data_IF_962518904826
#
_entry.id   IF_962518904826
#
_cell.length_a   1.000
_cell.length_b   1.000
_cell.length_c   1.000
_cell.angle_alpha   90.00
_cell.angle_beta   90.00
_cell.angle_gamma   90.00
#
_symmetry.space_group_name_H-M   'P 1'
#
loop_
_entity.id
_entity.type
_entity.pdbx_description
1 polymer ?
#
# COMPACT_ATOMS: atom_id res chain seq x y z
N UNK A 1 30.16 38.48 -20.34
CA UNK A 1 28.46 37.33 -20.23
C UNK A 1 28.69 36.02 -20.36
N UNK A 2 29.42 35.55 -18.92
CA UNK A 2 30.26 34.45 -19.30
C UNK A 2 29.44 33.14 -17.91
N UNK A 3 29.34 34.05 -16.71
CA UNK A 3 28.33 33.61 -15.58
C UNK A 3 26.45 33.23 -15.97
N UNK A 4 26.06 34.39 -16.16
CA UNK A 4 24.81 33.78 -16.55
C UNK A 4 24.09 32.71 -17.15
N UNK A 5 25.35 32.39 -18.18
CA UNK A 5 25.20 31.25 -19.11
C UNK A 5 25.15 29.52 -18.02
N UNK A 6 25.51 29.85 -16.88
CA UNK A 6 26.42 28.33 -16.33
C UNK A 6 24.59 28.61 -15.19
N UNK A 7 24.26 29.49 -14.44
CA UNK A 7 23.36 29.25 -13.43
C UNK A 7 21.94 29.13 -14.32
N UNK A 8 21.86 29.17 -15.52
CA UNK A 8 20.45 28.68 -16.05
C UNK A 8 20.53 27.10 -16.30
N UNK A 9 21.63 26.54 -16.49
CA UNK A 9 21.84 25.40 -16.92
C UNK A 9 21.57 24.08 -15.71
N UNK A 10 21.73 24.69 -14.17
CA UNK A 10 21.62 23.66 -13.05
C UNK A 10 20.13 23.63 -12.69
N UNK A 11 19.05 24.65 -13.27
CA UNK A 11 17.76 24.52 -12.83
C UNK A 11 16.84 23.41 -13.82
N UNK A 12 17.59 22.95 -14.32
CA UNK A 12 16.62 22.01 -15.89
C UNK A 12 17.54 20.38 -14.89
N UNK A 13 17.76 20.22 -13.91
CA UNK A 13 18.03 18.56 -14.00
C UNK A 13 16.46 17.84 -12.20
N UNK A 14 15.94 18.82 -12.46
CA UNK A 14 15.31 18.48 -10.69
C UNK A 14 13.69 18.05 -11.25
N UNK A 15 13.50 17.70 -13.03
CA UNK A 15 11.75 17.31 -13.13
C UNK A 15 12.33 15.78 -13.42
N UNK A 16 12.58 15.18 -12.20
CA UNK A 16 12.77 13.75 -12.61
C UNK A 16 12.16 12.93 -11.30
N UNK A 17 11.55 13.55 -10.34
CA UNK A 17 10.44 13.10 -9.75
C UNK A 17 9.48 12.03 -10.25
N UNK A 18 9.73 10.89 -10.66
CA UNK A 18 9.41 9.79 -11.33
C UNK A 18 7.71 9.92 -10.50
N UNK A 19 6.95 10.33 -11.24
CA UNK A 19 5.24 9.74 -11.29
C UNK A 19 5.93 8.12 -12.02
N UNK A 20 5.68 7.62 -10.96
CA UNK A 20 5.32 5.72 -11.07
C UNK A 20 3.90 6.60 -11.70
N UNK A 21 3.81 6.01 -12.77
CA UNK A 21 2.72 5.66 -13.74
C UNK A 21 1.82 4.74 -12.67
N UNK A 22 1.05 5.21 -12.07
CA UNK A 22 0.46 4.56 -10.74
C UNK A 22 -0.74 4.16 -11.26
N UNK A 23 -0.48 2.63 -11.84
CA UNK A 23 -1.96 2.09 -12.10
C UNK A 23 -2.72 1.29 -11.44
N UNK A 24 -3.85 1.12 -11.24
CA UNK A 24 -4.61 0.10 -10.59
C UNK A 24 -4.08 -1.37 -11.12
N UNK A 25 -3.43 -2.00 -9.87
CA UNK A 25 -3.18 -3.57 -10.42
C UNK A 25 -3.96 -4.46 -9.41
N UNK A 26 -4.26 -5.82 -9.17
CA UNK A 26 -5.37 -6.73 -9.09
C UNK A 26 -3.87 -7.51 -7.75
N UNK A 27 -4.35 -7.31 -6.33
CA UNK A 27 -3.70 -7.09 -4.97
C UNK A 27 -4.63 -8.94 -4.87
N UNK A 28 -4.06 -10.08 -4.26
CA UNK A 28 -4.32 -11.17 -3.83
C UNK A 28 -3.76 -10.87 -2.19
N UNK A 29 -5.24 -10.70 -1.23
CA UNK A 29 -5.09 -11.06 -0.13
C UNK A 29 -4.71 -12.28 0.44
N UNK A 30 -3.27 -12.31 0.91
CA UNK A 30 -2.56 -13.89 1.21
C UNK A 30 -2.54 -13.88 2.66
N UNK A 31 -2.96 -13.09 3.64
CA UNK A 31 -3.43 -13.33 4.68
C UNK A 31 -3.70 -11.87 6.04
N UNK A 32 -4.25 -11.86 7.13
CA UNK A 32 -4.96 -11.64 7.74
C UNK A 32 -4.57 -11.72 9.16
N UNK A 33 -4.65 -10.87 10.01
CA UNK A 33 -4.03 -10.80 11.57
C UNK A 33 -4.68 -9.73 12.43
N UNK A 34 -4.79 -9.79 13.52
CA UNK A 34 -5.13 -8.49 14.50
C UNK A 34 -3.58 -7.93 14.93
N UNK A 35 -3.81 -6.55 14.24
CA UNK A 35 -2.68 -5.92 14.40
C UNK A 35 -2.74 -5.80 16.36
N UNK A 36 -0.97 -6.10 16.54
CA UNK A 36 -0.83 -6.28 18.50
C UNK A 36 -0.08 -5.13 18.67
N UNK A 37 -0.85 -3.41 19.17
CA UNK A 37 -0.73 -2.72 19.58
C UNK A 37 0.79 -2.73 20.45
N UNK A 38 1.87 -2.19 20.87
CA UNK A 38 2.46 -2.28 22.07
C UNK A 38 2.21 -1.33 23.21
N UNK A 39 2.36 -2.30 24.44
CA UNK A 39 1.73 -2.28 25.43
C UNK A 39 1.46 -0.28 26.12
N UNK A 40 2.15 0.56 25.36
CA UNK A 40 1.86 2.12 25.39
C UNK A 40 0.66 2.58 24.92
N UNK A 41 0.23 2.31 23.24
CA UNK A 41 -0.35 2.32 22.39
C UNK A 41 -2.47 1.90 23.17
N UNK A 42 -3.03 2.08 23.78
CA UNK A 42 -4.43 2.09 24.27
C UNK A 42 -5.46 2.49 23.76
N UNK A 43 -5.07 2.17 22.12
CA UNK A 43 -6.13 3.08 21.54
C UNK A 43 -7.27 1.92 21.49
N UNK A 44 -8.48 1.77 21.58
CA UNK A 44 -9.64 1.26 21.62
C UNK A 44 -10.07 0.32 20.48
N UNK A 45 -9.03 1.10 18.93
CA UNK A 45 -9.61 0.88 18.00
C UNK A 45 -9.20 -0.45 17.48
N UNK A 46 -9.90 -1.50 17.33
CA UNK A 46 -9.07 -2.83 16.89
C UNK A 46 -8.47 -2.39 15.01
N UNK A 47 -7.15 -2.66 15.13
CA UNK A 47 -6.11 -2.81 13.53
C UNK A 47 -6.36 -4.11 13.12
N UNK A 48 -6.04 -4.08 12.01
CA UNK A 48 -5.64 -5.21 10.81
C UNK A 48 -4.48 -5.20 10.32
N UNK A 49 -3.44 -5.89 10.21
CA UNK A 49 -2.03 -6.23 9.41
C UNK A 49 -2.81 -7.31 8.62
N UNK A 50 -2.80 -6.58 6.97
CA UNK A 50 -3.56 -7.17 5.72
C UNK A 50 -2.36 -7.55 5.14
N UNK A 51 -1.98 -8.56 4.30
CA UNK A 51 -1.22 -9.35 3.53
C UNK A 51 -1.18 -8.73 2.23
N UNK A 52 -0.57 -8.42 0.94
CA UNK A 52 -1.45 -8.32 0.09
C UNK A 52 -0.30 -8.64 -0.87
N UNK A 53 -0.38 -10.02 -1.97
CA UNK A 53 0.31 -9.69 -3.15
C UNK A 53 -0.06 -9.30 -4.21
N UNK A 54 1.02 -8.10 -4.46
CA UNK A 54 0.78 -7.22 -6.29
C UNK A 54 2.12 -7.46 -6.63
N UNK A 55 1.93 -8.26 -7.95
CA UNK A 55 2.50 -8.64 -9.05
C UNK A 55 4.40 -8.96 -8.75
N UNK A 56 4.04 -10.08 -8.19
CA UNK A 56 5.20 -10.44 -6.67
C UNK A 56 5.90 -9.91 -5.63
N UNK A 57 5.32 -9.16 -5.29
CA UNK A 57 5.59 -8.28 -4.02
C UNK A 57 4.65 -8.50 -2.92
N UNK A 58 5.08 -8.66 -1.80
CA UNK A 58 4.04 -8.46 -0.39
C UNK A 58 4.04 -7.46 0.24
N UNK A 59 2.79 -7.29 0.10
CA UNK A 59 2.80 -6.02 1.15
C UNK A 59 2.30 -5.52 2.27
N UNK A 60 2.83 -5.58 3.55
CA UNK A 60 1.75 -5.62 4.64
C UNK A 60 1.18 -3.84 4.81
N UNK A 61 -0.30 -3.74 4.97
CA UNK A 61 -0.70 -2.43 5.38
C UNK A 61 -1.42 -2.66 7.05
N UNK A 62 -1.94 -1.29 7.29
CA UNK A 62 -2.21 -1.15 8.38
C UNK A 62 -3.69 -0.98 8.37
N UNK A 63 -4.50 -1.76 8.31
CA UNK A 63 -5.85 -1.52 8.20
C UNK A 63 -7.02 -0.72 9.24
N UNK A 64 -7.63 -0.30 9.17
CA UNK A 64 -8.43 0.28 10.33
C UNK A 64 -10.46 0.10 9.85
N UNK A 65 -10.65 -0.68 10.31
CA UNK A 65 -12.47 -0.66 9.47
C UNK A 65 -13.13 0.45 10.14
N UNK A 66 -14.14 1.15 9.20
CA UNK A 66 -14.89 2.31 9.22
C UNK A 66 -15.86 1.32 10.48
N UNK A 67 -16.46 2.39 11.78
CA UNK A 67 -17.71 1.83 12.65
C UNK A 67 -18.61 0.91 11.40
N UNK A 68 -19.05 -0.30 12.14
CA UNK A 68 -20.40 -0.75 11.15
C UNK A 68 -20.06 -1.67 9.83
N UNK A 69 -18.65 -1.31 9.28
CA UNK A 69 -18.36 -2.13 8.40
C UNK A 69 -17.60 -3.76 8.68
N UNK A 70 -17.77 -4.65 7.57
CA UNK A 70 -17.79 -6.00 7.78
C UNK A 70 -16.02 -5.78 7.16
N UNK A 71 -15.18 -6.88 7.52
CA UNK A 71 -14.20 -7.25 7.31
C UNK A 71 -13.79 -8.24 6.50
N UNK A 72 -14.90 -8.92 5.78
CA UNK A 72 -15.06 -9.88 5.09
C UNK A 72 -14.66 -9.49 3.57
N UNK A 73 -14.68 -8.17 3.02
CA UNK A 73 -14.03 -7.81 2.14
C UNK A 73 -12.51 -8.10 1.99
N UNK A 74 -11.86 -8.02 3.13
CA UNK A 74 -10.52 -8.07 3.79
C UNK A 74 -10.19 -9.79 3.94
N UNK A 75 -10.61 -10.84 3.58
CA UNK A 75 -10.68 -12.25 3.88
C UNK A 75 -9.40 -12.60 3.14
N UNK A 76 -8.73 -13.83 3.60
CA UNK A 76 -7.78 -14.24 2.28
C UNK A 76 -8.26 -14.70 1.58
N UNK A 77 -7.61 -14.68 0.30
CA UNK A 77 -7.87 -15.59 -0.88
C UNK A 77 -9.05 -14.52 -1.73
N UNK A 78 -9.47 -13.69 -1.28
CA UNK A 78 -10.09 -12.79 -1.97
C UNK A 78 -8.86 -11.25 -2.98
N UNK A 79 -9.08 -11.01 -3.64
CA UNK A 79 -8.59 -9.91 -4.98
C UNK A 79 -9.12 -8.89 -5.04
N UNK A 80 -8.34 -7.71 -5.18
CA UNK A 80 -9.13 -6.32 -4.83
C UNK A 80 -8.10 -5.77 -5.57
N UNK A 81 -8.87 -4.54 -6.33
CA UNK A 81 -8.03 -3.79 -7.08
C UNK A 81 -7.59 -2.48 -6.48
N UNK A 82 -5.97 -2.42 -6.36
CA UNK A 82 -5.01 -0.97 -5.91
C UNK A 82 -4.68 -0.33 -6.66
N UNK A 83 -4.38 0.76 -5.59
CA UNK A 83 -2.86 1.69 -6.68
C UNK A 83 -1.89 1.79 -5.31
N UNK A 84 -0.59 1.14 -5.86
CA UNK A 84 0.47 1.27 -5.11
C UNK A 84 1.17 2.52 -5.00
N UNK A 85 1.40 3.08 -4.00
CA UNK A 85 2.35 4.27 -3.75
C UNK A 85 3.05 3.99 -3.33
N UNK A 86 4.13 5.25 -2.68
CA UNK A 86 5.46 4.45 -2.00
C UNK A 86 5.08 4.43 -0.68
N UNK A 87 4.38 5.25 0.04
CA UNK A 87 3.86 4.75 1.36
C UNK A 87 2.58 4.31 1.55
N UNK A 88 2.21 4.56 0.86
CA UNK A 88 0.12 3.85 0.97
C UNK A 88 -0.02 2.55 -0.38
N UNK A 89 -1.22 2.38 0.12
CA UNK A 89 -2.31 1.54 -0.86
C UNK A 89 -3.19 1.89 -0.60
N UNK A 90 -3.46 2.38 -2.11
CA UNK A 90 -5.11 3.26 -2.27
C UNK A 90 -5.88 2.05 -2.72
N UNK A 91 -7.29 1.80 -2.03
CA UNK A 91 -8.15 1.01 -2.02
C UNK A 91 -9.37 1.81 -2.57
N UNK A 92 -9.98 1.19 -3.43
CA UNK A 92 -11.30 1.35 -3.59
C UNK A 92 -12.63 0.67 -2.70
N UNK A 93 -13.80 1.39 -1.98
CA UNK A 93 -14.94 0.80 -1.54
C UNK A 93 -15.93 0.54 -2.54
N UNK A 94 -17.16 0.00 -2.11
CA UNK A 94 -18.11 -0.04 -3.45
C UNK A 94 -18.52 0.78 -3.86
N UNK A 95 -18.68 2.04 -3.30
CA UNK A 95 -18.86 3.38 -4.30
C UNK A 95 -18.34 3.58 -5.04
N UNK A 96 -16.93 3.15 -5.19
CA UNK A 96 -15.67 3.63 -6.12
C UNK A 96 -15.47 5.11 -5.13
N UNK A 97 -15.18 4.81 -3.77
CA UNK A 97 -14.53 6.41 -3.46
C UNK A 97 -13.02 5.56 -2.64
N UNK A 98 -12.61 6.39 -3.10
CA UNK A 98 -10.79 5.75 -2.74
C UNK A 98 -10.02 6.42 -1.26
N UNK A 99 -9.66 5.19 -0.72
CA UNK A 99 -9.20 5.77 0.30
C UNK A 99 -7.75 4.69 0.67
N UNK A 100 -6.74 5.27 1.30
CA UNK A 100 -5.49 5.32 1.63
C UNK A 100 -5.04 4.36 2.81
N UNK A 101 -4.39 3.28 3.06
CA UNK A 101 -3.94 2.39 3.67
C UNK A 101 -2.39 2.89 3.68
N UNK A 102 -1.98 2.53 5.17
CA UNK A 102 -0.11 2.96 4.62
C UNK A 102 0.20 1.37 4.81
N UNK A 103 1.06 1.68 3.94
CA UNK A 103 2.01 0.39 4.19
C UNK A 103 3.34 0.29 5.75
N UNK A 104 3.21 -0.74 5.99
CA UNK A 104 4.00 -1.01 6.96
C UNK A 104 5.14 -2.04 6.82
N UNK A 105 5.07 -2.51 5.90
CA UNK A 105 6.08 -3.31 5.41
C UNK A 105 5.99 -3.57 3.77
N UNK A 106 7.18 -4.06 2.98
CA UNK A 106 7.24 -4.28 1.74
C UNK A 106 8.51 -5.32 1.35
N UNK A 107 8.00 -6.75 1.29
CA UNK A 107 8.93 -7.67 0.50
C UNK A 107 8.81 -8.46 -0.46
N UNK A 108 9.58 -9.00 -1.59
CA UNK A 108 9.92 -9.84 -2.48
C UNK A 108 8.39 -11.12 -1.75
N UNK A 109 8.14 -11.30 -2.64
CA UNK A 109 6.75 -13.05 -2.44
C UNK A 109 7.60 -13.94 -2.85
N UNK A 110 7.36 -14.55 -1.76
CA UNK A 110 7.88 -16.16 -1.73
C UNK A 110 6.77 -16.62 -2.85
N UNK A 111 7.08 -17.50 -3.76
CA UNK A 111 6.33 -18.52 -4.03
C UNK A 111 6.48 -19.74 -3.17
N UNK A 112 5.95 -19.82 -1.74
CA UNK A 112 5.62 -21.29 -1.43
C UNK A 112 4.66 -21.79 -2.16
N UNK A 113 4.50 -22.50 -3.09
CA UNK A 113 3.85 -23.79 -3.79
C UNK A 113 3.53 -24.67 -2.76
N UNK A 114 2.71 -24.09 -2.60
CA UNK A 114 1.77 -25.27 -1.18
C UNK A 114 1.67 -26.95 -2.01
N UNK A 115 2.82 -27.25 -1.89
CA UNK A 115 2.93 -28.85 -1.92
C UNK A 115 2.80 -29.36 -1.23
N UNK A 116 1.44 -29.68 -0.99
CA UNK A 116 1.27 -31.07 -0.29
C UNK A 116 -0.54 -31.58 -0.38
#
# INVERSE_FOLDING_TARGET
>A
MKLARVICVSLIVLSSFGQSAQNYQVAAIVGVKPHQAKTDEASDVTRYEVSLKVAGTTYVVLYTPPLGVSTVKYATGHNLLVLVGDKTISYNDLLGQSFEVPIISRSPASDTAVSK
#
